data_IF_294350162893
#
_entry.id   IF_294350162893
#
_cell.length_a   1.000
_cell.length_b   1.000
_cell.length_c   1.000
_cell.angle_alpha   90.00
_cell.angle_beta   90.00
_cell.angle_gamma   90.00
#
_symmetry.space_group_name_H-M   'P 1'
#
loop_
_entity.id
_entity.type
_entity.pdbx_description
1 polymer ?
#
# COMPACT_ATOMS: atom_id res chain seq x y z
N UNK A 1 6.86 23.05 -1.96
CA UNK A 1 7.56 24.69 -2.08
C UNK A 1 8.74 25.18 -2.82
N UNK A 2 9.94 24.55 -2.47
CA UNK A 2 11.12 24.71 -3.52
C UNK A 2 10.87 24.32 -4.96
N UNK A 3 10.42 23.02 -5.36
CA UNK A 3 9.72 23.57 -6.90
C UNK A 3 9.64 24.41 -6.91
N UNK A 4 8.26 24.91 -6.79
CA UNK A 4 7.45 25.86 -7.50
C UNK A 4 8.63 27.69 -7.06
N UNK A 5 9.20 27.20 -6.15
CA UNK A 5 10.05 28.46 -5.74
C UNK A 5 10.93 28.39 -6.84
N UNK A 6 11.86 27.62 -7.10
CA UNK A 6 12.79 27.51 -7.98
C UNK A 6 12.32 27.62 -9.77
N UNK A 7 10.80 27.04 -9.69
CA UNK A 7 10.61 26.96 -11.28
C UNK A 7 10.45 28.14 -11.49
N UNK A 8 9.68 28.99 -10.71
CA UNK A 8 8.97 30.05 -11.03
C UNK A 8 10.33 31.17 -11.46
N UNK A 9 10.80 31.05 -10.95
CA UNK A 9 12.63 31.66 -11.72
C UNK A 9 12.29 31.68 -13.44
N UNK A 10 12.03 30.51 -13.48
CA UNK A 10 12.01 29.99 -15.35
C UNK A 10 10.35 30.08 -15.61
N UNK A 11 9.86 31.00 -16.11
CA UNK A 11 7.95 30.99 -15.59
C UNK A 11 7.57 30.46 -17.15
N UNK A 12 8.23 30.07 -18.21
CA UNK A 12 8.08 29.22 -19.90
C UNK A 12 8.86 27.99 -19.61
N UNK A 13 9.91 27.83 -18.60
CA UNK A 13 9.92 26.24 -18.91
C UNK A 13 9.18 25.41 -18.46
N UNK A 14 9.22 24.41 -19.63
CA UNK A 14 8.50 23.18 -19.47
C UNK A 14 9.86 21.83 -19.10
N UNK A 15 9.31 21.70 -17.88
CA UNK A 15 10.34 20.10 -17.02
C UNK A 15 9.21 19.11 -17.31
N UNK A 16 9.89 18.01 -18.34
CA UNK A 16 9.20 17.04 -18.37
C UNK A 16 9.44 16.07 -17.21
N UNK A 17 8.31 15.77 -16.45
CA UNK A 17 7.39 14.96 -17.67
C UNK A 17 5.87 16.15 -17.65
N UNK A 18 5.70 17.12 -16.94
CA UNK A 18 4.77 18.59 -16.96
C UNK A 18 4.67 18.80 -18.34
N UNK A 19 2.93 19.04 -18.87
CA UNK A 19 3.13 19.51 -20.26
C UNK A 19 2.55 21.20 -19.92
N UNK A 20 2.44 21.57 -18.22
CA UNK A 20 2.57 23.54 -18.26
C UNK A 20 2.95 23.61 -17.52
N UNK A 21 3.93 25.01 -17.51
CA UNK A 21 4.79 25.40 -16.73
C UNK A 21 4.81 25.31 -15.11
N UNK A 22 5.69 25.33 -14.25
CA UNK A 22 5.73 25.19 -13.25
C UNK A 22 5.52 26.35 -12.30
N UNK A 23 5.22 27.46 -12.73
CA UNK A 23 4.50 28.46 -12.35
C UNK A 23 2.89 28.77 -12.17
N UNK A 24 3.03 28.36 -12.97
CA UNK A 24 1.32 27.74 -13.61
C UNK A 24 0.91 26.85 -12.43
N UNK A 25 1.24 26.09 -11.59
CA UNK A 25 1.51 24.56 -11.17
C UNK A 25 0.61 25.00 -10.01
N UNK A 26 -0.68 23.98 -9.65
CA UNK A 26 -0.81 23.71 -8.29
C UNK A 26 -0.11 22.69 -7.44
N UNK A 27 -0.62 22.91 -6.54
CA UNK A 27 0.09 21.79 -5.54
C UNK A 27 0.03 20.07 -5.64
N UNK A 28 -1.47 19.94 -6.39
CA UNK A 28 -1.37 18.40 -6.67
C UNK A 28 -0.42 18.52 -8.11
N UNK A 29 -0.61 19.19 -8.84
CA UNK A 29 -0.05 18.85 -9.99
C UNK A 29 1.46 19.03 -9.92
N UNK A 30 2.30 19.49 -9.14
CA UNK A 30 3.78 19.76 -9.01
C UNK A 30 3.92 18.38 -8.25
N UNK A 31 2.86 17.82 -7.26
CA UNK A 31 3.05 16.64 -6.54
C UNK A 31 3.19 15.49 -7.70
N UNK A 32 1.96 15.45 -8.40
CA UNK A 32 2.23 14.64 -9.06
C UNK A 32 2.89 14.18 -10.30
N UNK A 33 3.68 15.60 -10.96
CA UNK A 33 4.54 15.71 -12.09
C UNK A 33 5.76 15.58 -11.51
N UNK A 34 6.39 15.70 -10.31
CA UNK A 34 7.79 15.99 -9.86
C UNK A 34 7.70 15.27 -8.34
N UNK A 35 7.25 15.12 -7.73
CA UNK A 35 7.41 14.74 -5.87
C UNK A 35 7.24 13.45 -6.34
N UNK A 36 6.31 12.67 -6.92
CA UNK A 36 5.92 11.19 -7.19
C UNK A 36 7.55 10.59 -7.92
N UNK A 37 7.95 11.19 -8.43
CA UNK A 37 9.03 10.58 -9.29
C UNK A 37 10.17 10.10 -8.67
N UNK A 38 10.11 11.54 -8.20
CA UNK A 38 11.52 12.24 -7.20
C UNK A 38 11.31 10.66 -5.62
N UNK A 39 10.13 10.84 -4.94
CA UNK A 39 9.80 10.02 -4.04
C UNK A 39 9.96 8.63 -4.60
N UNK A 40 9.46 8.03 -5.77
CA UNK A 40 9.60 6.68 -6.61
C UNK A 40 11.35 6.34 -6.45
N UNK A 41 12.07 7.33 -6.97
CA UNK A 41 13.82 6.95 -7.04
C UNK A 41 14.11 6.92 -5.54
N UNK A 42 13.80 7.46 -4.89
CA UNK A 42 14.14 7.70 -3.46
C UNK A 42 14.00 6.17 -2.88
N UNK A 43 12.64 5.67 -2.92
CA UNK A 43 11.91 4.47 -2.63
C UNK A 43 12.70 3.23 -2.98
N UNK A 44 12.93 3.60 -4.78
CA UNK A 44 13.44 2.20 -5.30
C UNK A 44 14.70 2.13 -4.79
N UNK A 45 15.95 3.14 -4.40
CA UNK A 45 17.28 3.56 -3.96
C UNK A 45 16.77 2.83 -2.53
N UNK A 46 16.17 3.36 -1.47
CA UNK A 46 16.01 2.61 -0.18
C UNK A 46 15.57 1.18 -0.05
N UNK A 47 14.76 0.58 -0.79
CA UNK A 47 14.97 -0.46 -0.93
C UNK A 47 15.73 -1.48 -1.14
N UNK A 48 16.51 -1.19 -2.80
CA UNK A 48 17.71 -1.43 -3.11
C UNK A 48 18.85 -1.71 -1.73
N UNK A 49 18.93 -0.98 -1.09
CA UNK A 49 19.75 -0.63 -0.06
C UNK A 49 19.30 -1.59 1.18
N UNK A 50 18.24 -1.57 1.53
CA UNK A 50 17.41 -2.38 2.74
C UNK A 50 18.02 -3.53 2.39
N UNK A 51 17.76 -4.08 0.90
CA UNK A 51 17.96 -5.42 0.38
C UNK A 51 19.29 -6.09 0.49
N UNK A 52 20.34 -4.94 -0.38
CA UNK A 52 21.42 -5.05 0.01
C UNK A 52 22.49 -5.01 1.27
N UNK A 53 21.47 -4.62 2.30
CA UNK A 53 22.40 -4.57 4.06
C UNK A 53 21.44 -6.06 4.74
N UNK A 54 20.33 -6.31 3.63
CA UNK A 54 19.92 -7.71 4.69
C UNK A 54 20.22 -8.96 3.79
N UNK A 55 20.98 -8.40 2.59
CA UNK A 55 21.42 -10.01 2.00
C UNK A 55 23.08 -11.10 2.59
N UNK A 56 23.81 -10.48 3.62
CA UNK A 56 24.02 -11.50 4.56
C UNK A 56 23.26 -12.64 5.12
N UNK A 57 22.49 -11.67 5.98
CA UNK A 57 21.54 -12.76 6.55
C UNK A 57 20.15 -13.29 5.51
N UNK A 58 19.90 -13.01 4.21
CA UNK A 58 19.62 -13.85 3.22
C UNK A 58 20.34 -14.49 3.51
N UNK A 59 21.24 -14.73 2.82
CA UNK A 59 22.37 -15.90 2.46
C UNK A 59 22.30 -16.88 3.44
N UNK A 60 22.72 -16.62 4.82
CA UNK A 60 22.60 -17.21 5.80
C UNK A 60 21.81 -18.12 6.01
N UNK A 61 19.98 -17.68 5.85
CA UNK A 61 18.84 -18.31 5.94
C UNK A 61 18.32 -19.30 5.16
N UNK A 62 18.54 -18.74 3.89
CA UNK A 62 18.70 -19.80 2.63
C UNK A 62 19.69 -20.79 2.84
N UNK A 63 21.02 -20.65 2.93
CA UNK A 63 21.70 -21.74 3.79
C UNK A 63 21.33 -22.76 4.37
N UNK A 64 20.94 -22.41 5.75
CA UNK A 64 20.72 -23.17 6.80
C UNK A 64 19.07 -23.92 6.62
N UNK A 65 17.77 -22.93 6.02
CA UNK A 65 16.63 -23.83 5.09
C UNK A 65 16.94 -24.54 4.53
N UNK A 66 17.97 -24.46 3.51
CA UNK A 66 18.65 -25.83 2.44
C UNK A 66 19.09 -26.60 3.37
N UNK A 67 19.46 -26.61 4.48
CA UNK A 67 20.53 -27.56 4.81
C UNK A 67 19.69 -28.29 5.71
N UNK A 68 18.39 -27.61 6.35
CA UNK A 68 17.59 -28.90 7.22
C UNK A 68 16.37 -29.57 6.24
N UNK A 69 16.78 -29.49 5.11
CA UNK A 69 15.86 -30.09 4.33
C UNK A 69 16.87 -31.40 3.71
N UNK A 70 17.82 -31.52 4.12
CA UNK A 70 18.99 -32.48 4.12
C UNK A 70 18.59 -33.86 5.24
N UNK A 71 18.00 -33.56 6.68
CA UNK A 71 18.28 -34.10 7.75
C UNK A 71 17.32 -34.49 8.08
N UNK A 72 16.62 -35.59 8.29
CA UNK A 72 15.38 -36.59 9.04
C UNK A 72 15.96 -37.95 8.27
N UNK A 73 16.52 -38.66 10.18
CA UNK A 73 16.33 -39.83 10.52
C UNK A 73 15.70 -39.95 11.59
N UNK A 74 14.72 -40.61 12.02
CA UNK A 74 14.34 -41.24 13.23
C UNK A 74 12.33 -40.94 13.36
N UNK A 75 11.69 -41.87 13.07
CA UNK A 75 10.63 -42.03 13.56
C UNK A 75 10.18 -41.77 15.62
N UNK A 76 10.79 -41.03 16.06
CA UNK A 76 10.28 -41.17 17.27
C UNK A 76 9.16 -40.35 17.55
N UNK A 77 8.15 -40.31 18.41
CA UNK A 77 7.29 -40.30 19.31
C UNK A 77 6.44 -38.60 19.07
N UNK A 78 6.45 -37.90 18.14
CA UNK A 78 6.44 -36.37 18.47
C UNK A 78 5.28 -35.80 19.23
N UNK A 79 6.36 -35.48 20.19
CA UNK A 79 5.96 -34.47 21.31
C UNK A 79 4.47 -33.38 20.57
N UNK A 80 3.14 -33.54 21.85
CA UNK A 80 2.24 -32.27 21.14
C UNK A 80 3.13 -31.30 20.57
N UNK A 81 4.03 -30.59 21.38
CA UNK A 81 4.33 -29.48 20.96
C UNK A 81 5.23 -29.20 19.68
N UNK A 82 5.27 -30.28 19.27
CA UNK A 82 5.94 -30.39 17.98
C UNK A 82 5.69 -30.84 16.76
N UNK A 83 4.11 -31.38 16.75
CA UNK A 83 3.38 -31.46 15.72
C UNK A 83 2.77 -30.32 15.17
N UNK A 84 3.64 -30.21 13.91
CA UNK A 84 3.31 -29.88 12.73
C UNK A 84 2.54 -29.85 11.84
N UNK A 85 1.93 -28.70 10.88
CA UNK A 85 0.91 -29.18 9.20
C UNK A 85 2.05 -30.10 8.68
N UNK A 86 1.68 -30.95 8.01
CA UNK A 86 2.56 -31.82 7.29
C UNK A 86 2.81 -31.58 6.28
N UNK A 87 4.46 -31.37 5.68
CA UNK A 87 5.01 -30.87 5.00
C UNK A 87 4.65 -30.99 3.58
N UNK A 88 4.16 -32.32 3.11
CA UNK A 88 3.00 -32.69 2.22
C UNK A 88 1.59 -31.50 2.17
N UNK A 89 0.95 -31.08 2.57
CA UNK A 89 -0.27 -30.20 3.04
C UNK A 89 0.51 -28.92 2.70
N UNK A 90 1.33 -28.32 3.48
CA UNK A 90 1.81 -27.02 3.01
C UNK A 90 2.40 -26.92 1.38
N UNK A 91 3.73 -28.09 0.97
CA UNK A 91 3.57 -27.53 -0.24
C UNK A 91 2.82 -27.89 -1.73
N UNK A 92 1.71 -28.80 -1.08
CA UNK A 92 0.52 -28.73 -2.12
C UNK A 92 -0.50 -27.47 -2.09
N UNK A 93 -0.89 -27.46 -0.85
CA UNK A 93 -1.41 -25.79 -0.41
C UNK A 93 -0.72 -25.28 -1.81
N UNK A 94 0.06 -24.46 -1.34
CA UNK A 94 1.35 -23.40 -1.62
C UNK A 94 1.29 -23.30 -3.18
N UNK A 95 1.57 -24.76 -3.59
CA UNK A 95 1.55 -25.02 -5.06
C UNK A 95 -0.21 -24.92 -5.94
N UNK A 96 -0.89 -25.17 -4.89
CA UNK A 96 -2.55 -25.23 -5.30
C UNK A 96 -2.66 -23.53 -5.40
N UNK A 97 -2.41 -22.74 -4.74
CA UNK A 97 -2.78 -21.36 -4.28
C UNK A 97 -1.94 -20.78 -5.62
N UNK A 98 -0.32 -20.99 -5.63
CA UNK A 98 0.14 -20.37 -7.27
C UNK A 98 -0.38 -20.87 -8.54
N UNK A 99 -0.73 -22.23 -8.52
CA UNK A 99 -1.17 -22.32 -9.49
C UNK A 99 -2.92 -21.86 -10.06
N UNK A 100 -3.84 -21.81 -8.71
CA UNK A 100 -4.85 -21.24 -9.01
C UNK A 100 -4.76 -19.35 -9.37
N UNK A 101 -3.69 -18.81 -8.96
CA UNK A 101 -3.68 -17.48 -9.30
C UNK A 101 -2.87 -17.52 -10.54
N UNK A 102 -2.19 -17.96 -11.35
CA UNK A 102 -1.40 -18.18 -12.73
C UNK A 102 -2.59 -18.94 -13.67
N UNK A 103 -3.72 -19.53 -13.52
CA UNK A 103 -4.65 -19.91 -14.21
C UNK A 103 -5.83 -19.31 -14.31
N UNK A 104 -6.02 -18.16 -13.13
CA UNK A 104 -7.07 -17.16 -13.06
C UNK A 104 -7.07 -15.95 -14.24
N UNK A 105 -8.27 -15.95 -15.21
CA UNK A 105 -7.96 -14.84 -16.37
C UNK A 105 -8.14 -13.71 -15.45
N UNK A 106 -7.89 -13.20 -14.08
CA UNK A 106 -7.54 -11.75 -13.16
C UNK A 106 -6.35 -11.92 -13.04
N UNK A 107 -5.52 -12.23 -13.40
CA UNK A 107 -3.96 -12.12 -12.83
C UNK A 107 -3.52 -13.16 -14.11
N UNK A 108 -2.79 -11.86 -14.99
CA UNK A 108 -2.15 -12.26 -16.40
C UNK A 108 -0.55 -12.55 -15.53
N UNK A 109 -0.22 -13.48 -14.52
CA UNK A 109 0.89 -13.50 -14.36
C UNK A 109 1.74 -14.40 -15.48
N UNK A 110 0.80 -15.68 -16.23
CA UNK A 110 1.83 -16.40 -16.97
C UNK A 110 1.98 -17.68 -16.57
N UNK A 111 3.24 -18.20 -17.18
CA UNK A 111 3.92 -19.54 -16.13
C UNK A 111 5.37 -18.78 -15.51
N UNK A 112 5.90 -18.05 -16.49
CA UNK A 112 6.85 -17.51 -16.01
C UNK A 112 7.14 -16.85 -14.83
N UNK A 113 5.86 -15.93 -14.74
CA UNK A 113 5.47 -14.97 -13.49
C UNK A 113 4.94 -16.05 -12.26
N UNK A 114 4.36 -16.90 -12.63
CA UNK A 114 4.04 -18.17 -11.70
C UNK A 114 5.61 -18.70 -10.85
N UNK A 115 6.16 -18.69 -11.93
CA UNK A 115 7.66 -19.44 -11.78
C UNK A 115 8.47 -18.46 -10.93
N UNK A 116 8.56 -16.71 -10.91
CA UNK A 116 9.06 -15.68 -10.48
C UNK A 116 8.08 -15.57 -8.77
N UNK A 117 6.63 -15.49 -8.95
CA UNK A 117 5.78 -15.15 -7.82
C UNK A 117 6.50 -16.48 -6.48
N UNK A 118 6.47 -18.14 -6.65
CA UNK A 118 7.06 -18.93 -6.57
C UNK A 118 8.36 -19.00 -5.54
N UNK A 119 9.55 -18.60 -6.65
CA UNK A 119 10.53 -17.68 -6.37
C UNK A 119 10.71 -17.19 -5.14
N UNK A 120 10.33 -15.96 -5.27
CA UNK A 120 10.31 -14.75 -4.74
C UNK A 120 9.89 -14.90 -3.05
N UNK A 121 8.35 -15.62 -3.66
CA UNK A 121 7.72 -16.35 -2.20
C UNK A 121 8.76 -16.82 -1.28
N UNK A 122 9.07 -17.71 -2.02
CA UNK A 122 10.38 -18.53 -1.39
C UNK A 122 11.09 -18.16 -0.38
N UNK A 123 11.94 -17.26 -1.37
CA UNK A 123 12.99 -16.50 -1.07
C UNK A 123 12.30 -15.61 0.06
N UNK A 124 11.60 -14.58 -0.02
CA UNK A 124 11.79 -13.77 0.91
C UNK A 124 10.52 -14.60 2.02
N UNK A 125 9.75 -15.03 2.00
CA UNK A 125 9.20 -15.61 3.26
C UNK A 125 10.15 -16.18 4.18
N UNK A 126 11.37 -16.87 3.80
CA UNK A 126 12.61 -17.39 4.51
C UNK A 126 13.23 -16.38 5.22
N UNK A 127 13.39 -15.32 4.54
CA UNK A 127 14.32 -14.29 5.00
C UNK A 127 13.13 -13.36 6.21
N UNK A 128 12.41 -13.26 5.83
CA UNK A 128 10.85 -12.20 6.62
C UNK A 128 11.00 -13.44 8.04
N UNK A 129 11.29 -14.72 8.31
CA UNK A 129 10.62 -15.53 9.14
C UNK A 129 11.53 -15.72 10.06
N UNK A 130 12.97 -15.53 9.47
CA UNK A 130 14.22 -15.72 10.12
C UNK A 130 14.40 -14.41 10.95
N UNK A 131 14.02 -13.08 10.49
CA UNK A 131 14.31 -11.65 10.73
C UNK A 131 13.82 -11.65 11.56
N UNK A 132 11.84 -11.95 11.85
CA UNK A 132 11.60 -11.53 12.40
C UNK A 132 11.07 -12.87 13.46
N UNK A 133 11.90 -13.89 14.14
CA UNK A 133 12.07 -15.02 14.88
C UNK A 133 13.02 -14.79 15.90
N UNK A 134 14.27 -13.81 15.02
CA UNK A 134 15.81 -13.72 15.85
C UNK A 134 15.51 -11.79 16.42
N UNK A 135 15.28 -11.11 15.70
CA UNK A 135 15.26 -9.47 15.99
C UNK A 135 13.71 -9.02 16.18
N UNK A 136 12.70 -9.57 15.46
CA UNK A 136 11.40 -9.45 15.55
C UNK A 136 10.47 -8.64 14.33
N UNK A 137 9.20 -8.29 14.59
CA UNK A 137 8.24 -7.96 13.08
C UNK A 137 8.75 -6.39 12.60
N UNK A 138 9.19 -5.73 13.89
CA UNK A 138 9.53 -4.34 13.59
C UNK A 138 10.81 -3.89 12.50
N UNK A 139 11.53 -5.37 12.88
CA UNK A 139 12.86 -4.81 11.94
C UNK A 139 12.38 -5.65 10.57
N UNK A 140 11.62 -6.15 10.15
CA UNK A 140 11.31 -6.73 8.63
C UNK A 140 11.29 -6.13 7.76
N UNK A 141 12.13 -5.99 6.60
CA UNK A 141 12.00 -4.99 5.32
C UNK A 141 11.12 -5.36 4.33
N UNK A 142 9.90 -5.29 4.93
CA UNK A 142 8.72 -5.70 3.61
C UNK A 142 8.61 -5.07 2.81
N UNK A 143 8.68 -3.79 3.51
CA UNK A 143 8.63 -2.71 1.84
C UNK A 143 9.99 -2.87 1.35
N UNK A 144 10.85 -3.15 1.71
CA UNK A 144 12.06 -3.30 0.51
C UNK A 144 11.84 -4.49 0.03
N UNK A 145 11.33 -5.32 0.44
CA UNK A 145 11.27 -6.46 -0.02
C UNK A 145 9.99 -6.88 -0.77
N UNK A 146 9.30 -6.25 -0.89
CA UNK A 146 8.44 -5.81 -1.81
C UNK A 146 8.83 -5.02 -3.57
N UNK A 147 9.56 -3.83 -2.69
CA UNK A 147 9.60 -3.23 -3.93
C UNK A 147 11.14 -3.75 -5.28
N UNK A 148 11.89 -4.47 -4.08
CA UNK A 148 13.08 -5.51 -4.67
C UNK A 148 12.06 -6.44 -5.75
N UNK A 149 11.20 -7.11 -5.55
CA UNK A 149 10.59 -8.31 -6.39
C UNK A 149 9.81 -7.68 -7.05
N UNK A 150 9.17 -6.35 -7.15
CA UNK A 150 8.13 -5.59 -8.22
C UNK A 150 9.57 -4.81 -9.43
N UNK A 151 10.86 -4.50 -8.73
CA UNK A 151 11.90 -3.84 -9.75
C UNK A 151 12.25 -5.06 -10.46
N UNK A 152 12.67 -5.86 -10.25
CA UNK A 152 13.38 -7.22 -10.27
C UNK A 152 12.42 -8.47 -11.34
N UNK A 153 11.27 -8.11 -11.19
CA UNK A 153 10.14 -8.88 -11.97
C UNK A 153 9.97 -7.99 -13.29
N UNK A 154 10.13 -6.97 -13.09
CA UNK A 154 9.98 -5.63 -14.47
C UNK A 154 10.51 -5.83 -14.82
N UNK A 155 12.43 -5.98 -14.63
CA UNK A 155 12.86 -6.08 -15.30
C UNK A 155 13.21 -7.04 -15.90
N UNK A 156 12.99 -8.53 -15.28
CA UNK A 156 12.94 -9.47 -16.06
C UNK A 156 11.95 -9.83 -17.00
N UNK A 157 10.88 -8.97 -17.14
CA UNK A 157 9.87 -8.76 -17.75
C UNK A 157 9.93 -7.77 -19.30
N UNK A 158 10.49 -6.84 -18.57
CA UNK A 158 11.66 -6.22 -20.13
C UNK A 158 12.38 -6.82 -20.56
N UNK A 159 13.12 -7.58 -20.02
CA UNK A 159 14.45 -8.08 -20.97
C UNK A 159 13.37 -9.74 -21.42
N UNK A 160 12.35 -9.69 -21.52
CA UNK A 160 11.46 -11.06 -22.30
C UNK A 160 10.70 -10.09 -23.14
N UNK A 161 10.61 -8.52 -23.43
CA UNK A 161 9.66 -7.99 -24.17
C UNK A 161 8.52 -8.26 -23.56
N UNK A 162 7.86 -8.29 -22.30
CA UNK A 162 6.86 -8.18 -21.83
C UNK A 162 6.42 -7.15 -21.51
N UNK A 163 6.16 -6.17 -22.39
CA UNK A 163 5.76 -4.49 -21.86
C UNK A 163 4.44 -3.93 -21.50
N UNK A 164 3.35 -5.15 -22.31
CA UNK A 164 1.64 -4.86 -22.17
C UNK A 164 1.30 -4.80 -20.96
N UNK A 165 -0.08 -3.90 -21.39
CA UNK A 165 -0.99 -3.42 -19.52
C UNK A 165 -1.12 -4.88 -18.93
N UNK A 166 -1.31 -5.88 -19.69
CA UNK A 166 -1.33 -7.56 -18.81
C UNK A 166 0.09 -7.64 -17.70
N UNK A 167 0.98 -7.19 -18.78
CA UNK A 167 2.44 -7.67 -17.75
C UNK A 167 2.62 -6.90 -16.56
N UNK A 168 2.12 -5.22 -16.86
CA UNK A 168 2.18 -4.50 -15.67
C UNK A 168 1.29 -4.98 -14.33
N UNK A 169 0.17 -5.58 -14.65
CA UNK A 169 -0.83 -6.34 -13.60
C UNK A 169 -0.31 -7.40 -12.90
N UNK A 170 1.00 -8.35 -14.06
CA UNK A 170 0.99 -9.54 -13.24
C UNK A 170 2.33 -9.38 -12.83
N UNK A 171 3.22 -7.79 -12.65
CA UNK A 171 4.45 -7.69 -12.25
C UNK A 171 3.43 -7.09 -10.47
N UNK A 172 2.89 -6.56 -10.58
CA UNK A 172 1.99 -5.99 -9.56
C UNK A 172 1.69 -7.01 -8.51
N UNK A 173 1.08 -7.91 -9.44
CA UNK A 173 0.26 -9.17 -8.89
C UNK A 173 1.42 -10.21 -7.82
N UNK A 174 2.47 -10.12 -8.81
CA UNK A 174 3.56 -10.83 -8.08
C UNK A 174 4.42 -10.69 -6.72
N UNK A 175 4.52 -8.90 -6.97
CA UNK A 175 5.02 -8.17 -6.09
C UNK A 175 4.12 -8.45 -4.73
N UNK A 176 2.44 -8.34 -4.99
CA UNK A 176 1.36 -8.08 -4.06
C UNK A 176 1.48 -9.84 -3.26
N UNK A 177 1.66 -10.19 -3.88
CA UNK A 177 1.51 -12.08 -3.58
C UNK A 177 2.84 -12.01 -2.63
N UNK A 178 4.04 -11.89 -3.12
CA UNK A 178 5.07 -11.78 -2.16
C UNK A 178 5.51 -10.75 -1.28
N UNK A 179 4.83 -9.79 -1.21
CA UNK A 179 4.23 -8.74 -0.07
C UNK A 179 3.66 -9.59 0.92
N UNK A 180 2.62 -9.86 0.80
CA UNK A 180 1.84 -10.92 1.85
C UNK A 180 1.97 -11.63 2.22
N UNK A 181 2.93 -12.80 1.16
CA UNK A 181 3.69 -14.18 2.13
C UNK A 181 4.71 -14.01 2.78
N UNK A 182 5.53 -12.62 2.54
CA UNK A 182 6.50 -12.50 3.49
C UNK A 182 6.07 -11.57 4.68
N UNK A 183 5.14 -10.96 4.72
CA UNK A 183 4.65 -10.47 5.99
C UNK A 183 4.10 -11.81 6.92
N UNK A 184 3.09 -12.95 5.96
CA UNK A 184 2.21 -13.59 6.99
C UNK A 184 3.53 -14.80 7.81
N UNK A 185 4.71 -15.02 6.59
CA UNK A 185 5.74 -16.30 6.85
C UNK A 185 6.27 -15.33 8.28
N UNK A 186 6.20 -13.87 8.18
CA UNK A 186 7.61 -13.34 9.47
C UNK A 186 6.49 -13.46 10.46
N UNK A 187 5.02 -13.12 10.81
CA UNK A 187 4.01 -13.46 11.31
C UNK A 187 4.23 -14.40 12.37
N UNK A 188 3.70 -15.46 11.07
CA UNK A 188 4.01 -16.77 11.64
C UNK A 188 5.02 -17.45 12.81
N UNK A 189 6.34 -17.09 11.95
CA UNK A 189 7.39 -17.47 13.00
C UNK A 189 7.43 -16.88 13.88
N UNK A 190 6.88 -15.71 13.91
CA UNK A 190 6.46 -15.20 15.64
C UNK A 190 5.91 -15.77 16.23
N UNK A 191 4.31 -16.11 15.91
CA UNK A 191 3.57 -16.54 16.56
C UNK A 191 3.74 -18.15 16.76
N UNK A 192 4.28 -18.71 16.12
CA UNK A 192 4.67 -19.80 17.01
C UNK A 192 6.04 -20.44 17.51
N UNK A 193 6.93 -19.18 17.68
CA UNK A 193 7.79 -19.04 18.75
C UNK A 193 7.28 -18.27 20.03
N UNK A 194 6.17 -17.45 20.21
CA UNK A 194 5.60 -17.55 21.18
C UNK A 194 4.74 -18.55 21.77
N UNK A 195 4.22 -19.43 20.59
CA UNK A 195 3.49 -20.68 20.85
C UNK A 195 4.19 -21.77 21.74
N UNK A 196 5.53 -21.71 21.22
CA UNK A 196 6.59 -22.98 21.68
C UNK A 196 6.79 -22.26 23.17
N UNK A 197 6.86 -21.09 23.73
CA UNK A 197 6.96 -20.20 24.86
C UNK A 197 5.95 -20.96 25.76
N UNK A 198 4.62 -21.05 25.30
CA UNK A 198 3.86 -21.48 26.50
C UNK A 198 3.12 -22.73 26.17
N UNK A 199 3.87 -23.41 25.34
CA UNK A 199 3.62 -25.37 25.34
C UNK A 199 2.18 -25.18 24.08
N UNK A 200 1.94 -24.39 23.75
CA UNK A 200 0.89 -24.48 22.04
C UNK A 200 1.41 -26.16 21.57
N UNK A 201 0.11 -25.78 20.66
CA UNK A 201 0.62 -27.42 19.42
C UNK A 201 0.83 -26.03 18.22
N UNK A 202 1.71 -26.41 17.77
CA UNK A 202 1.79 -25.85 16.39
C UNK A 202 0.94 -25.29 15.47
N UNK A 203 0.25 -27.54 15.07
CA UNK A 203 -0.51 -27.20 13.83
C UNK A 203 -1.76 -26.74 14.02
N UNK A 204 -2.03 -26.50 15.32
CA UNK A 204 -3.54 -25.88 15.55
C UNK A 204 -3.49 -24.50 15.72
N UNK A 205 -2.07 -23.15 16.07
CA UNK A 205 -2.15 -22.49 15.73
C UNK A 205 -1.63 -21.63 14.33
N UNK A 206 -1.32 -23.03 13.44
CA UNK A 206 -0.89 -22.68 12.07
C UNK A 206 -2.57 -22.49 11.31
N UNK A 207 -3.40 -23.25 11.82
CA UNK A 207 -4.28 -24.08 11.00
C UNK A 207 -5.83 -22.80 11.28
N UNK A 208 -5.89 -21.85 12.70
CA UNK A 208 -6.14 -20.55 13.16
C UNK A 208 -5.84 -19.35 12.39
N UNK A 209 -4.43 -19.36 12.40
CA UNK A 209 -3.59 -18.26 11.59
C UNK A 209 -3.90 -18.21 9.82
N UNK A 210 -4.42 -19.59 9.38
CA UNK A 210 -5.11 -20.01 7.89
C UNK A 210 -6.42 -19.03 7.85
N UNK A 211 -7.14 -19.74 8.65
CA UNK A 211 -8.25 -19.05 9.26
C UNK A 211 -8.68 -17.84 9.51
N UNK A 212 -7.52 -16.99 10.00
CA UNK A 212 -8.23 -15.64 10.55
C UNK A 212 -7.02 -15.21 9.52
N UNK A 213 -6.27 -15.13 8.47
CA UNK A 213 -5.50 -14.73 7.17
C UNK A 213 -6.24 -14.56 5.85
N UNK A 214 -7.25 -15.65 6.18
CA UNK A 214 -9.01 -16.27 4.64
C UNK A 214 -9.72 -14.73 5.51
N UNK A 215 -10.59 -15.01 6.36
CA UNK A 215 -11.66 -13.97 7.24
C UNK A 215 -10.61 -12.45 6.92
N UNK A 216 -9.76 -12.37 6.89
CA UNK A 216 -9.29 -10.83 7.09
C UNK A 216 -9.63 -10.26 5.79
N UNK A 217 -8.25 -11.00 4.78
CA UNK A 217 -8.32 -11.14 3.45
C UNK A 217 -9.91 -10.62 2.92
N UNK A 218 -10.92 -11.43 2.96
CA UNK A 218 -12.73 -11.59 2.51
C UNK A 218 -13.12 -10.00 3.28
N UNK A 219 -12.70 -9.81 4.47
CA UNK A 219 -13.30 -8.49 5.05
C UNK A 219 -12.58 -7.48 4.44
N UNK A 220 -11.47 -7.44 4.41
CA UNK A 220 -10.61 -6.16 3.52
C UNK A 220 -10.81 -5.78 2.12
N UNK A 221 -11.15 -7.21 1.53
CA UNK A 221 -11.36 -7.19 0.22
C UNK A 221 -12.67 -6.56 0.31
N UNK A 222 -13.85 -7.04 0.44
CA UNK A 222 -14.94 -6.44 0.58
C UNK A 222 -15.43 -5.06 1.11
N UNK A 223 -14.35 -4.84 1.88
CA UNK A 223 -14.45 -3.22 2.78
C UNK A 223 -13.75 -2.57 1.33
N UNK A 224 -12.67 -2.95 0.61
CA UNK A 224 -12.40 -2.03 -0.31
C UNK A 224 -13.05 -1.85 -1.77
N UNK A 225 -13.53 -2.78 -1.81
CA UNK A 225 -14.33 -2.36 -2.78
C UNK A 225 -15.76 -1.84 -2.67
N UNK A 226 -16.32 -1.98 -1.46
CA UNK A 226 -17.75 -1.21 -1.36
C UNK A 226 -17.42 0.27 -0.97
N UNK A 227 -16.68 0.64 -0.84
CA UNK A 227 -15.80 2.29 0.09
C UNK A 227 -15.66 2.63 -1.72
N UNK A 228 -14.78 2.01 -2.82
CA UNK A 228 -14.71 2.23 -4.07
C UNK A 228 -15.93 2.43 -4.68
N UNK A 229 -16.58 1.27 -4.49
CA UNK A 229 -18.42 1.47 -5.79
C UNK A 229 -19.61 2.92 -5.01
N UNK A 230 -19.00 2.87 -3.59
CA UNK A 230 -19.46 4.41 -2.72
C UNK A 230 -19.01 5.58 -3.53
N UNK A 231 -18.12 5.36 -3.56
CA UNK A 231 -17.61 6.98 -4.19
C UNK A 231 -17.01 6.90 -5.39
N UNK A 232 -17.71 5.98 -6.30
CA UNK A 232 -17.49 6.35 -7.50
C UNK A 232 -18.41 6.89 -8.49
N UNK A 233 -17.77 7.95 -8.98
CA UNK A 233 -19.00 9.07 -9.68
C UNK A 233 -18.94 8.91 -11.53
N UNK A 234 -20.49 9.20 -12.13
CA UNK A 234 -20.54 8.75 -13.08
C UNK A 234 -20.76 10.12 -13.76
N UNK A 235 -19.74 10.98 -14.28
CA UNK A 235 -20.19 12.28 -14.94
C UNK A 235 -20.50 12.30 -16.11
N UNK A 236 -21.19 13.11 -16.61
CA UNK A 236 -21.90 13.75 -17.93
C UNK A 236 -20.71 14.70 -18.48
N UNK A 237 -20.10 15.82 -17.41
CA UNK A 237 -19.36 17.05 -17.20
C UNK A 237 -17.60 16.47 -17.33
N UNK A 238 -17.63 16.14 -18.82
CA UNK A 238 -16.02 15.89 -19.04
C UNK A 238 -15.49 16.41 -20.50
N UNK A 239 -14.47 16.08 -20.29
CA UNK A 239 -13.48 17.17 -22.01
C UNK A 239 -13.77 16.18 -22.80
N UNK A 240 -14.27 14.70 -22.72
CA UNK A 240 -14.50 13.93 -23.70
C UNK A 240 -15.69 13.61 -24.28
N UNK A 241 -16.70 14.10 -23.76
CA UNK A 241 -18.01 13.92 -23.79
C UNK A 241 -18.07 13.98 -25.17
N UNK A 242 -19.34 13.00 -26.14
CA UNK A 242 -19.72 12.86 -27.42
C UNK A 242 -18.52 12.78 -28.09
N UNK A 243 -17.63 12.44 -28.20
CA UNK A 243 -16.66 12.11 -28.86
C UNK A 243 -16.54 10.71 -28.96
N UNK A 244 -16.60 10.06 -30.28
CA UNK A 244 -16.47 9.10 -30.95
C UNK A 244 -14.79 8.45 -30.07
N UNK A 245 -15.25 6.28 -29.88
CA UNK A 245 -14.17 6.09 -28.91
C UNK A 245 -13.19 5.68 -29.82
N UNK A 246 -11.85 6.02 -30.02
CA UNK A 246 -10.76 5.26 -30.47
C UNK A 246 -11.20 3.59 -31.05
N UNK A 247 -11.08 4.08 -32.53
CA UNK A 247 -11.33 2.55 -33.48
C UNK A 247 -10.92 1.51 -33.05
N UNK A 248 -9.34 1.68 -32.84
CA UNK A 248 -8.44 0.86 -32.41
C UNK A 248 -8.27 -0.08 -31.03
N UNK A 249 -9.21 0.48 -29.96
CA UNK A 249 -9.32 -0.24 -28.67
C UNK A 249 -10.31 -0.72 -28.63
N UNK A 250 -10.34 -1.95 -28.20
CA UNK A 250 -11.12 -2.94 -27.76
C UNK A 250 -12.26 -2.05 -26.95
N UNK A 251 -13.69 -2.60 -26.98
CA UNK A 251 -14.37 -2.28 -26.18
C UNK A 251 -14.84 -3.44 -25.44
N UNK A 252 -14.71 -2.90 -23.93
CA UNK A 252 -14.80 -4.14 -22.90
C UNK A 252 -16.38 -4.84 -22.95
N UNK A 253 -16.73 -5.37 -21.84
CA UNK A 253 -17.96 -5.70 -21.89
C UNK A 253 -19.40 -4.59 -21.31
N UNK A 254 -20.49 -4.62 -21.56
CA UNK A 254 -21.27 -3.87 -21.13
C UNK A 254 -21.49 -3.95 -19.49
N UNK A 255 -20.94 -2.34 -18.91
CA UNK A 255 -21.78 -2.60 -17.71
C UNK A 255 -22.57 -1.32 -16.99
N UNK A 256 -23.85 -1.79 -16.36
CA UNK A 256 -24.52 -0.72 -15.56
C UNK A 256 -23.74 0.32 -15.15
N UNK A 257 -24.58 1.51 -15.07
CA UNK A 257 -24.42 2.32 -14.06
C UNK A 257 -24.70 1.85 -12.58
N UNK A 258 -23.99 2.81 -11.47
CA UNK A 258 -24.04 2.59 -10.36
C UNK A 258 -24.53 3.92 -9.34
N UNK A 259 -24.84 3.42 -8.27
CA UNK A 259 -25.39 5.12 -7.35
C UNK A 259 -26.34 5.84 -7.85
N UNK A 260 -26.06 7.23 -7.22
CA UNK A 260 -27.47 7.74 -7.83
C UNK A 260 -27.67 7.98 -8.83
N UNK A 261 -26.75 7.98 -10.20
CA UNK A 261 -26.86 7.92 -11.29
C UNK A 261 -27.48 6.66 -12.12
N UNK A 262 -27.50 5.78 -11.43
CA UNK A 262 -28.09 4.62 -12.22
C UNK A 262 -29.98 4.70 -11.77
N UNK A 263 -30.28 5.61 -11.11
CA UNK A 263 -31.54 5.92 -10.73
C UNK A 263 -32.05 6.88 -11.86
N UNK A 264 -31.61 7.50 -12.55
CA UNK A 264 -31.65 8.61 -14.08
C UNK A 264 -31.58 7.61 -15.17
N UNK A 265 -30.60 6.86 -15.15
CA UNK A 265 -30.23 6.37 -16.60
C UNK A 265 -29.97 4.58 -15.86
N UNK A 266 -30.62 3.68 -16.49
CA UNK A 266 -30.59 2.16 -16.19
C UNK A 266 -29.91 1.08 -17.65
N UNK A 267 -29.54 2.21 -18.39
CA UNK A 267 -29.16 1.51 -19.36
C UNK A 267 -27.50 0.95 -19.44
N UNK A 268 -26.86 -0.06 -19.95
CA UNK A 268 -25.67 -0.57 -19.68
C UNK A 268 -24.62 -0.04 -20.97
N UNK A 269 -23.60 0.29 -20.75
CA UNK A 269 -22.50 0.82 -21.54
C UNK A 269 -21.28 0.63 -22.14
N UNK A 270 -20.63 0.41 -23.07
CA UNK A 270 -19.46 -0.35 -23.54
C UNK A 270 -18.42 0.09 -23.01
N UNK A 271 -17.45 -0.77 -21.98
CA UNK A 271 -16.46 0.03 -21.08
C UNK A 271 -15.28 0.38 -22.15
N UNK A 272 -14.77 1.48 -22.48
CA UNK A 272 -13.57 1.96 -23.13
C UNK A 272 -12.36 2.45 -21.68
N UNK A 273 -11.92 1.61 -21.62
CA UNK A 273 -10.15 1.22 -20.95
C UNK A 273 -9.08 2.37 -21.52
N UNK A 274 -8.56 4.06 -21.18
CA UNK A 274 -7.95 4.74 -22.11
C UNK A 274 -6.90 4.62 -20.46
N UNK A 275 -5.77 3.95 -20.78
CA UNK A 275 -4.51 3.89 -19.88
C UNK A 275 -3.32 5.13 -20.42
N UNK A 276 -3.67 5.32 -21.09
CA UNK A 276 -2.74 6.71 -21.43
C UNK A 276 -3.77 7.68 -22.35
N UNK A 277 -3.24 9.61 -22.44
CA UNK A 277 -4.33 10.14 -23.08
C UNK A 277 -3.89 9.84 -24.38
N UNK A 278 -5.18 10.05 -25.06
CA UNK A 278 -5.02 9.21 -26.69
C UNK A 278 -6.31 10.26 -27.40
N UNK A 279 -6.15 10.51 -28.51
CA UNK A 279 -6.57 11.71 -29.45
C UNK A 279 -7.49 13.02 -28.90
N UNK A 280 -6.75 13.64 -27.54
CA UNK A 280 -6.93 14.45 -27.12
C UNK A 280 -8.03 13.93 -25.82
N UNK A 281 -8.69 12.89 -25.67
CA UNK A 281 -9.24 12.07 -24.76
C UNK A 281 -8.28 11.68 -23.57
N UNK A 282 -8.30 12.42 -22.31
CA UNK A 282 -7.58 12.18 -20.74
C UNK A 282 -7.98 10.30 -20.40
N UNK A 283 -6.26 10.32 -20.17
CA UNK A 283 -6.38 8.79 -19.66
C UNK A 283 -7.51 8.55 -18.63
N UNK A 284 -8.41 7.14 -18.79
CA UNK A 284 -9.71 7.14 -17.77
C UNK A 284 -10.77 6.02 -18.06
N UNK A 285 -11.49 5.64 -17.60
CA UNK A 285 -12.01 4.50 -17.78
C UNK A 285 -13.43 5.38 -18.11
N UNK A 286 -14.40 5.26 -19.42
CA UNK A 286 -15.26 5.72 -20.04
C UNK A 286 -16.07 4.68 -19.98
N UNK A 287 -17.65 5.14 -20.83
CA UNK A 287 -18.63 4.79 -21.08
C UNK A 287 -19.26 4.90 -22.49
N UNK A 288 -19.24 3.96 -23.37
CA UNK A 288 -19.60 4.45 -24.69
C UNK A 288 -21.43 3.61 -24.82
N UNK A 289 -21.77 4.64 -25.84
CA UNK A 289 -23.00 4.01 -26.35
C UNK A 289 -22.85 3.16 -27.50
N UNK A 290 -24.11 2.61 -28.19
CA UNK A 290 -24.10 1.55 -28.93
C UNK A 290 -23.65 2.65 -30.27
N UNK A 291 -23.73 3.64 -30.15
CA UNK A 291 -23.18 4.64 -31.24
C UNK A 291 -21.83 4.07 -31.10
N UNK A 292 -21.19 4.28 -30.50
CA UNK A 292 -19.28 4.34 -30.83
C UNK A 292 -18.90 5.47 -29.80
N UNK A 293 -20.16 6.32 -28.93
CA UNK A 293 -20.00 7.91 -28.27
C UNK A 293 -19.42 7.74 -26.95
N UNK A 294 -18.74 8.62 -26.31
CA UNK A 294 -18.41 8.50 -25.26
C UNK A 294 -19.60 9.32 -24.22
N UNK A 295 -19.83 8.50 -23.29
CA UNK A 295 -21.14 9.31 -22.69
C UNK A 295 -20.97 9.27 -21.48
N UNK A 296 -19.92 8.63 -20.36
CA UNK A 296 -19.87 9.34 -18.94
C UNK A 296 -18.57 8.49 -18.60
N UNK A 297 -17.91 9.79 -17.65
CA UNK A 297 -16.32 9.19 -17.33
C UNK A 297 -16.87 8.49 -16.15
N UNK A 298 -16.41 7.30 -15.75
CA UNK A 298 -16.49 6.81 -14.38
C UNK A 298 -14.98 6.96 -13.78
N UNK A 299 -15.50 7.89 -12.90
CA UNK A 299 -14.32 8.52 -11.84
C UNK A 299 -14.09 7.62 -10.35
N UNK A 300 -13.35 7.00 -9.94
CA UNK A 300 -13.41 5.61 -9.36
C UNK A 300 -13.22 6.65 -7.71
N UNK A 301 -13.39 5.96 -6.77
CA UNK A 301 -13.94 6.34 -5.52
C UNK A 301 -12.23 6.03 -5.03
N UNK A 302 -11.39 5.62 -5.18
CA UNK A 302 -10.23 5.55 -4.94
C UNK A 302 -9.18 6.16 -5.89
N UNK A 303 -8.56 6.87 -5.45
CA UNK A 303 -7.52 8.01 -6.70
C UNK A 303 -8.02 8.74 -7.29
N UNK A 304 -10.09 9.07 -7.38
CA UNK A 304 -10.23 9.65 -8.26
C UNK A 304 -10.16 11.29 -8.34
N UNK A 305 -10.81 11.26 -9.30
CA UNK A 305 -10.34 13.19 -9.68
C UNK A 305 -11.97 13.72 -9.11
N UNK A 306 -12.86 13.59 -9.17
CA UNK A 306 -14.04 13.87 -9.33
C UNK A 306 -14.84 14.37 -7.85
N UNK A 307 -14.59 15.21 -7.37
CA UNK A 307 -14.57 15.88 -6.20
C UNK A 307 -16.44 16.42 -5.82
N UNK A 308 -17.66 16.33 -6.63
CA UNK A 308 -18.49 16.55 -6.78
C UNK A 308 -19.43 15.81 -7.74
N UNK A 309 -20.77 15.51 -7.74
CA UNK A 309 -21.58 14.51 -8.78
C UNK A 309 -22.04 15.89 -9.84
N UNK A 310 -22.94 15.50 -10.63
CA UNK A 310 -23.02 16.27 -11.83
C UNK A 310 -24.54 17.13 -10.92
N UNK A 311 -24.79 17.33 -10.27
CA UNK A 311 -26.09 17.35 -9.04
C UNK A 311 -25.55 18.37 -8.06
N UNK A 312 -23.96 18.61 -8.40
CA UNK A 312 -23.40 19.22 -6.93
C UNK A 312 -23.14 19.19 -5.92
N UNK A 313 -23.51 17.84 -5.63
CA UNK A 313 -23.29 16.95 -4.01
C UNK A 313 -22.01 16.63 -3.88
N UNK A 314 -21.63 16.80 -2.47
CA UNK A 314 -19.98 16.46 -2.86
C UNK A 314 -19.65 14.74 -2.41
N UNK A 315 -18.40 14.09 -2.71
CA UNK A 315 -18.24 13.25 -3.01
C UNK A 315 -16.56 13.22 -2.53
N UNK A 316 -16.43 11.99 -1.12
CA UNK A 316 -15.66 11.76 -0.52
C UNK A 316 -14.70 11.04 -1.74
N UNK A 317 -13.31 11.20 -1.92
CA UNK A 317 -11.89 10.43 -2.48
C UNK A 317 -11.05 9.89 -1.88
N UNK A 318 -10.66 8.49 -1.86
CA UNK A 318 -9.76 7.88 -1.23
C UNK A 318 -8.53 8.29 -2.10
N UNK A 319 -6.99 8.69 -1.24
CA UNK A 319 -6.01 8.83 -1.74
C UNK A 319 -5.19 6.52 -1.66
N UNK A 320 -4.90 6.60 -2.40
CA UNK A 320 -3.77 5.56 -2.38
C UNK A 320 -2.32 6.07 -2.51
N UNK A 321 -1.94 6.58 -2.25
CA UNK A 321 -0.48 7.16 -2.70
C UNK A 321 0.84 6.07 -2.63
N UNK A 322 0.75 5.22 -1.42
CA UNK A 322 1.90 3.89 -2.21
C UNK A 322 1.75 3.03 -3.51
N UNK A 323 0.21 3.06 -3.85
CA UNK A 323 -0.47 2.09 -5.05
C UNK A 323 0.03 3.03 -5.85
N UNK A 324 -0.48 4.28 -5.88
CA UNK A 324 -0.11 4.98 -7.35
C UNK A 324 1.81 4.93 -7.13
N UNK A 325 2.64 5.33 -6.76
CA UNK A 325 4.05 5.04 -6.88
C UNK A 325 4.29 3.48 -7.28
N UNK A 326 3.56 2.42 -6.68
CA UNK A 326 3.99 1.15 -7.72
C UNK A 326 3.87 1.13 -8.61
N UNK A 327 2.47 1.79 -9.08
CA UNK A 327 1.85 1.62 -10.47
C UNK A 327 2.92 2.42 -11.41
N UNK A 328 3.60 3.71 -10.47
CA UNK A 328 3.88 4.53 -11.31
C UNK A 328 5.80 3.91 -11.95
N UNK A 329 5.69 2.89 -11.00
CA UNK A 329 7.51 2.20 -10.81
C UNK A 329 7.37 1.14 -11.76
N UNK A 330 6.34 0.31 -11.91
CA UNK A 330 5.93 -0.42 -13.19
C UNK A 330 5.94 -0.06 -14.34
N UNK A 331 4.61 0.74 -14.30
CA UNK A 331 4.74 1.54 -15.97
C UNK A 331 5.70 1.99 -16.49
N UNK A 332 6.07 2.93 -15.14
CA UNK A 332 8.05 3.46 -16.08
C UNK A 332 8.82 2.59 -16.70
N UNK A 333 9.28 1.62 -15.79
CA UNK A 333 10.29 0.68 -16.19
C UNK A 333 9.99 -0.22 -17.66
N UNK A 334 8.45 -0.46 -17.66
CA UNK A 334 8.01 -1.30 -18.31
C UNK A 334 7.87 -0.82 -19.93
N UNK A 335 7.23 0.51 -19.51
CA UNK A 335 7.82 1.81 -20.52
C UNK A 335 8.08 2.41 -21.51
N UNK A 336 9.61 2.26 -20.37
CA UNK A 336 10.92 3.05 -20.87
C UNK A 336 10.90 4.40 -20.88
N UNK A 337 9.27 5.00 -20.24
CA UNK A 337 9.53 6.18 -20.49
C UNK A 337 9.39 7.08 -18.76
N UNK A 338 10.33 6.44 -18.17
CA UNK A 338 10.53 7.30 -16.81
C UNK A 338 11.15 8.65 -17.30
N UNK A 339 10.70 9.69 -16.27
CA UNK A 339 11.53 10.84 -15.94
C UNK A 339 12.92 10.74 -15.22
N UNK A 340 13.91 10.11 -16.11
CA UNK A 340 15.30 9.71 -15.32
C UNK A 340 16.02 10.55 -14.44
N UNK A 341 15.73 12.05 -15.03
CA UNK A 341 16.34 13.09 -14.30
C UNK A 341 15.96 12.87 -12.58
N UNK A 342 14.46 13.15 -12.70
CA UNK A 342 13.66 13.07 -11.26
C UNK A 342 14.36 12.01 -10.32
N UNK A 343 13.91 10.75 -11.26
CA UNK A 343 13.92 9.10 -10.55
C UNK A 343 15.86 9.20 -10.10
N UNK A 344 16.47 9.42 -10.80
CA UNK A 344 17.49 9.70 -10.22
C UNK A 344 18.16 10.78 -9.20
N UNK A 345 17.40 12.14 -9.48
CA UNK A 345 17.97 12.83 -8.01
C UNK A 345 17.06 12.33 -6.86
N UNK A 346 15.81 11.21 -6.91
CA UNK A 346 15.69 10.89 -5.70
C UNK A 346 16.76 9.79 -4.80
N UNK A 347 17.28 8.86 -6.30
CA UNK A 347 18.11 8.25 -5.60
C UNK A 347 19.08 8.63 -5.19
N UNK A 348 19.69 9.74 -5.21
CA UNK A 348 20.96 10.71 -5.49
C UNK A 348 20.57 10.76 -3.64
N UNK A 349 19.50 11.67 -2.94
CA UNK A 349 18.90 11.88 -1.87
C UNK A 349 18.77 10.59 -0.97
N UNK A 350 18.33 9.66 -1.58
CA UNK A 350 18.11 8.49 -0.44
C UNK A 350 19.42 8.27 -0.18
N UNK A 351 21.24 7.84 -1.30
CA UNK A 351 22.20 7.82 -0.90
C UNK A 351 22.52 8.67 0.11
N UNK A 352 22.16 10.14 -0.37
CA UNK A 352 23.05 11.07 0.38
C UNK A 352 22.68 11.00 2.17
N UNK A 353 21.04 10.77 2.32
CA UNK A 353 20.43 10.28 3.48
C UNK A 353 21.12 9.09 4.26
N UNK A 354 21.05 8.05 3.44
CA UNK A 354 21.85 6.44 4.26
C UNK A 354 23.53 6.85 4.23
N UNK A 355 24.01 8.03 3.72
CA UNK A 355 25.14 7.78 4.19
C UNK A 355 25.49 9.18 5.13
N UNK A 356 24.53 9.82 5.65
CA UNK A 356 24.14 10.69 6.71
C UNK A 356 23.54 10.00 7.58
N UNK A 357 23.83 8.42 7.62
CA UNK A 357 22.91 7.94 8.65
C UNK A 357 21.48 7.66 9.22
N UNK A 358 20.79 8.38 8.01
CA UNK A 358 19.46 8.90 7.99
C UNK A 358 18.84 7.35 6.87
N UNK A 359 17.81 6.77 7.58
CA UNK A 359 17.34 5.69 6.84
C UNK A 359 16.21 6.47 5.70
N UNK A 360 16.75 6.08 4.54
CA UNK A 360 16.15 6.63 3.30
C UNK A 360 14.86 6.14 2.86
N UNK A 361 14.18 5.13 3.75
CA UNK A 361 12.76 4.60 3.11
C UNK A 361 11.82 5.57 3.93
N UNK A 362 11.75 5.73 5.31
CA UNK A 362 11.13 6.94 5.78
C UNK A 362 10.86 7.99 5.29
N UNK A 363 12.06 8.46 5.02
CA UNK A 363 11.89 9.93 3.99
C UNK A 363 11.09 9.80 2.74
N UNK A 364 11.43 8.79 2.17
CA UNK A 364 11.43 8.67 0.56
C UNK A 364 9.62 8.78 0.82
N UNK A 365 9.19 7.81 1.76
CA UNK A 365 7.48 7.58 2.24
C UNK A 365 7.33 9.31 2.62
N UNK A 366 7.46 9.84 3.24
CA UNK A 366 7.17 11.63 4.03
C UNK A 366 7.33 12.55 2.68
N UNK A 367 8.10 11.91 1.31
CA UNK A 367 8.07 13.07 0.39
C UNK A 367 6.82 12.79 -0.33
N UNK A 368 6.32 11.72 -1.02
CA UNK A 368 5.00 11.66 -1.51
C UNK A 368 3.12 11.54 -0.66
N UNK A 369 3.56 11.60 0.86
CA UNK A 369 2.57 11.37 1.26
C UNK A 369 1.86 12.75 1.29
N UNK A 370 0.85 13.01 1.28
CA UNK A 370 0.04 14.15 2.08
C UNK A 370 0.49 15.16 2.78
N UNK A 371 0.41 16.04 3.18
CA UNK A 371 0.86 17.16 4.33
C UNK A 371 0.43 16.81 5.46
N UNK A 372 -1.65 16.11 5.05
CA UNK A 372 -2.38 16.47 6.31
C UNK A 372 -2.42 14.74 6.59
N UNK A 373 -1.36 13.99 6.35
CA UNK A 373 -1.04 12.27 6.59
C UNK A 373 0.18 13.02 7.35
N UNK A 374 1.64 13.56 6.70
CA UNK A 374 2.46 13.44 7.28
C UNK A 374 2.81 14.13 8.42
N UNK A 375 1.81 15.27 8.91
CA UNK A 375 1.74 16.03 10.23
C UNK A 375 1.80 15.53 10.87
N UNK A 376 -0.06 14.89 11.66
CA UNK A 376 -0.20 14.13 12.62
C UNK A 376 1.01 12.44 13.17
N UNK A 377 1.35 12.06 11.84
CA UNK A 377 3.07 11.19 11.66
C UNK A 377 4.34 12.36 12.72
N UNK A 378 4.15 13.56 11.98
CA UNK A 378 5.17 14.15 12.73
C UNK A 378 5.39 14.52 14.53
N UNK A 379 4.19 15.18 14.68
CA UNK A 379 3.24 14.93 15.89
C UNK A 379 3.51 14.05 16.52
N UNK A 380 2.73 12.72 16.31
CA UNK A 380 3.42 11.38 17.16
C UNK A 380 4.99 11.54 17.17
N UNK A 381 5.75 11.52 16.70
CA UNK A 381 7.21 11.32 16.69
C UNK A 381 7.28 12.45 17.55
N UNK A 382 7.30 13.45 17.55
CA UNK A 382 7.62 14.64 18.68
C UNK A 382 7.20 13.84 20.02
N UNK A 383 6.04 13.33 19.70
CA UNK A 383 5.60 13.20 21.57
C UNK A 383 6.23 11.97 21.61
N UNK A 384 6.36 11.15 20.85
CA UNK A 384 6.78 10.20 21.24
C UNK A 384 8.58 10.30 22.06
N UNK A 385 9.39 10.75 21.16
CA UNK A 385 10.88 11.35 21.59
C UNK A 385 10.96 12.07 22.28
N UNK A 386 9.44 13.23 23.10
CA UNK A 386 10.09 13.99 24.33
C UNK A 386 9.42 13.14 25.48
N UNK A 387 8.26 12.34 24.90
CA UNK A 387 7.92 11.11 25.94
C UNK A 387 8.83 10.14 26.77
N UNK A 388 10.18 9.41 25.65
CA UNK A 388 10.98 8.58 25.86
C UNK A 388 12.24 9.38 26.59
N UNK A 389 12.47 10.45 25.87
CA UNK A 389 13.32 11.53 26.87
C UNK A 389 12.83 11.66 28.28
N UNK A 390 11.75 12.12 28.50
CA UNK A 390 11.60 11.82 30.07
C UNK A 390 11.19 10.88 30.66
N UNK A 391 11.47 9.52 30.08
CA UNK A 391 11.08 8.37 30.79
C UNK A 391 12.84 8.02 31.13
N UNK A 392 13.48 7.81 30.09
CA UNK A 392 14.94 7.96 30.28
C UNK A 392 15.36 8.56 31.43
N UNK A 393 15.22 9.97 31.48
CA UNK A 393 15.85 10.43 32.48
C UNK A 393 15.06 10.38 33.86
N UNK A 394 13.95 9.99 34.48
CA UNK A 394 13.22 9.37 35.44
C UNK A 394 14.21 8.08 35.50
N UNK A 395 14.53 7.18 34.78
CA UNK A 395 14.89 5.52 34.68
C UNK A 395 16.60 6.04 35.50
N UNK A 396 17.13 7.39 35.01
CA UNK A 396 18.76 7.47 35.56
C UNK A 396 18.66 7.72 36.78
N UNK A 397 17.33 8.85 37.02
CA UNK A 397 16.96 9.58 38.53
C UNK A 397 17.07 8.79 39.31
N UNK A 398 16.48 7.49 39.03
CA UNK A 398 15.51 6.37 39.79
C UNK A 398 16.89 5.56 39.83
N UNK A 399 18.36 5.29 39.02
CA UNK A 399 19.31 4.24 38.85
C UNK A 399 19.10 2.63 38.07
N UNK A 400 17.89 3.18 37.22
CA UNK A 400 17.55 1.72 36.50
C UNK A 400 18.05 1.65 35.03
N UNK A 401 18.69 0.46 34.76
CA UNK A 401 19.21 0.68 33.60
C UNK A 401 18.64 1.00 32.29
N UNK A 402 19.03 1.76 31.40
CA UNK A 402 19.00 2.46 30.39
C UNK A 402 17.71 1.41 29.45
N UNK A 403 17.18 1.48 29.22
CA UNK A 403 15.38 0.86 28.50
C UNK A 403 16.41 0.34 27.13
N UNK A 404 16.15 -1.00 27.09
CA UNK A 404 16.39 -1.63 25.84
C UNK A 404 15.32 -1.07 24.43
N UNK A 405 15.78 -1.05 22.89
CA UNK A 405 14.86 -0.88 22.22
C UNK A 405 13.43 -1.33 21.82
N UNK A 406 13.51 -2.73 22.08
CA UNK A 406 12.72 -4.08 22.68
C UNK A 406 11.62 -3.31 23.56
N UNK A 407 11.88 -2.89 24.45
CA UNK A 407 10.74 -2.64 25.74
C UNK A 407 10.33 -1.03 24.99
N UNK A 408 11.26 -0.15 24.27
CA UNK A 408 10.42 1.22 24.20
C UNK A 408 9.67 0.68 22.75
N UNK A 409 9.73 -0.31 21.94
CA UNK A 409 9.14 -0.95 20.92
C UNK A 409 7.76 -1.49 21.68
N UNK A 410 7.80 -2.22 22.66
CA UNK A 410 6.30 -2.56 23.31
C UNK A 410 5.87 -1.86 24.42
N UNK A 411 5.92 -0.27 24.39
CA UNK A 411 5.66 0.46 25.36
C UNK A 411 4.01 0.82 25.39
N UNK A 412 3.70 1.02 26.69
CA UNK A 412 2.03 0.60 26.88
C UNK A 412 1.25 2.38 25.65
N UNK A 413 2.08 2.73 25.31
CA UNK A 413 2.07 4.27 24.85
C UNK A 413 2.00 3.68 23.42
N UNK A 414 2.86 3.00 22.60
CA UNK A 414 2.57 2.56 21.16
C UNK A 414 1.55 1.01 21.25
N UNK A 415 1.34 0.61 22.51
CA UNK A 415 0.27 -0.37 22.38
C UNK A 415 -1.04 0.29 21.99
N UNK A 416 -1.59 1.21 22.82
CA UNK A 416 -2.43 1.88 22.92
C UNK A 416 -2.43 3.08 21.30
N UNK A 417 -1.50 3.36 20.67
CA UNK A 417 -1.90 4.10 19.50
C UNK A 417 -1.81 3.18 18.53
N UNK A 418 -1.72 1.80 18.62
CA UNK A 418 -1.79 0.90 17.81
C UNK A 418 -3.32 0.42 17.74
N UNK A 419 -3.77 0.26 19.09
CA UNK A 419 -5.38 -0.50 19.11
C UNK A 419 -5.92 1.39 18.27
N UNK A 420 -5.41 2.20 18.73
CA UNK A 420 -6.41 3.56 18.22
C UNK A 420 -6.65 3.28 16.45
N UNK A 421 -5.00 2.86 16.02
CA UNK A 421 -5.70 3.16 14.72
C UNK A 421 -6.29 2.00 14.48
N UNK A 422 -6.07 0.95 14.97
CA UNK A 422 -7.41 -0.52 14.74
C UNK A 422 -8.67 -0.12 15.14
N UNK A 423 -8.57 1.25 15.74
CA UNK A 423 -10.29 1.26 15.78
C UNK A 423 -10.92 1.89 15.34
N UNK A 424 -10.02 3.01 14.88
CA UNK A 424 -10.41 3.83 13.99
C UNK A 424 -10.50 3.46 12.04
N UNK A 425 -9.84 2.52 11.90
CA UNK A 425 -10.09 1.74 10.76
C UNK A 425 -11.40 1.25 10.93
N UNK A 426 -11.87 0.53 12.11
CA UNK A 426 -13.09 -0.39 12.19
C UNK A 426 -14.63 1.25 12.61
N UNK A 427 -14.46 2.06 13.10
CA UNK A 427 -15.03 3.07 12.99
C UNK A 427 -15.41 3.28 11.35
N UNK A 428 -14.30 3.56 10.75
CA UNK A 428 -14.46 4.08 9.01
C UNK A 428 -15.26 3.13 8.48
N UNK A 429 -15.03 1.83 8.58
CA UNK A 429 -16.07 1.26 8.25
C UNK A 429 -17.35 1.20 8.32
N UNK A 430 -17.74 1.24 9.91
CA UNK A 430 -18.94 1.86 10.13
C UNK A 430 -19.43 2.90 9.85
N UNK A 431 -18.89 4.06 9.92
CA UNK A 431 -19.68 5.23 8.84
C UNK A 431 -19.88 4.76 7.59
N UNK A 432 -18.79 4.43 6.68
CA UNK A 432 -18.52 3.07 5.07
C UNK A 432 -20.30 2.97 5.03
N UNK A 433 -21.19 1.92 6.55
CA UNK A 433 -22.04 1.05 6.38
C UNK A 433 -22.90 1.92 6.38
N UNK A 434 -23.28 3.14 7.13
CA UNK A 434 -24.15 4.48 8.13
C UNK A 434 -24.35 5.05 6.22
N UNK A 435 -23.51 5.49 5.48
CA UNK A 435 -23.40 5.89 4.49
C UNK A 435 -24.22 5.08 3.39
N UNK A 436 -24.58 4.03 3.47
CA UNK A 436 -25.23 2.90 2.74
C UNK A 436 -26.79 3.14 3.17
N UNK A 437 -27.08 3.81 4.12
CA UNK A 437 -28.47 4.23 5.01
C UNK A 437 -28.81 5.25 5.39
N UNK A 438 -29.24 6.19 4.68
CA UNK A 438 -28.95 7.85 4.40
C UNK A 438 -29.81 8.04 5.63
N UNK A 439 -30.93 7.70 5.98
CA UNK A 439 -31.87 8.20 6.92
C UNK A 439 -31.01 7.73 8.00
N UNK A 440 -30.43 6.98 8.68
CA UNK A 440 -29.81 6.24 9.99
C UNK A 440 -28.49 7.80 10.11
N UNK A 441 -27.81 7.53 8.91
CA UNK A 441 -26.86 8.78 8.90
C UNK A 441 -27.68 10.32 9.31
N UNK A 442 -28.86 10.76 8.95
CA UNK A 442 -28.73 11.95 8.97
C UNK A 442 -30.17 12.07 10.58
N UNK A 443 -30.30 10.93 11.12
CA UNK A 443 -30.83 10.64 12.79
C UNK A 443 -29.59 11.33 13.87
N UNK A 444 -28.19 10.43 12.80
CA UNK A 444 -27.45 10.47 13.94
C UNK A 444 -25.97 11.21 13.48
N UNK A 445 -26.36 12.44 12.36
CA UNK A 445 -25.75 13.59 11.62
C UNK A 445 -25.38 14.51 13.11
N UNK A 446 -24.86 14.89 13.91
CA UNK A 446 -24.76 16.32 15.09
C UNK A 446 -24.28 16.92 14.36
N UNK A 447 -23.56 17.11 13.10
CA UNK A 447 -22.75 18.29 12.53
C UNK A 447 -23.71 19.29 11.95
N UNK A 448 -24.80 19.39 11.64
CA UNK A 448 -26.13 20.58 11.69
C UNK A 448 -26.11 21.12 12.57
N UNK A 449 -26.11 20.57 14.04
CA UNK A 449 -26.18 21.22 15.17
C UNK A 449 -25.24 21.99 16.20
N UNK A 450 -24.05 21.37 16.11
CA UNK A 450 -22.80 21.36 17.05
C UNK A 450 -21.79 22.08 15.62
N UNK A 451 -21.89 23.06 14.95
CA UNK A 451 -20.72 23.88 13.88
C UNK A 451 -19.68 24.35 15.23
N UNK A 452 -18.61 23.37 15.16
CA UNK A 452 -17.48 23.49 16.39
C UNK A 452 -16.01 24.68 15.25
N UNK A 453 -16.79 24.36 13.95
CA UNK A 453 -15.83 25.14 12.63
C UNK A 453 -14.52 24.42 12.68
N UNK A 454 -13.39 24.68 12.06
CA UNK A 454 -12.39 24.29 11.89
C UNK A 454 -11.31 24.16 12.80
N UNK A 455 -11.13 25.57 13.91
CA UNK A 455 -10.76 24.99 15.24
C UNK A 455 -11.09 24.59 16.06
N UNK A 456 -12.85 24.03 16.40
CA UNK A 456 -13.45 23.43 16.97
C UNK A 456 -12.91 22.08 16.49
N UNK A 457 -12.83 21.24 15.79
CA UNK A 457 -11.74 19.74 15.03
C UNK A 457 -10.47 19.85 15.79
N UNK A 458 -10.00 20.93 16.69
CA UNK A 458 -8.66 20.48 17.38
C UNK A 458 -8.66 20.12 18.35
N UNK A 459 -9.73 20.45 19.13
CA UNK A 459 -10.02 20.00 20.54
C UNK A 459 -10.19 18.46 20.65
N UNK A 460 -11.19 17.78 19.97
CA UNK A 460 -10.22 16.12 19.77
C UNK A 460 -9.07 15.78 19.48
N UNK A 461 -8.23 16.30 18.87
CA UNK A 461 -6.92 16.10 18.63
C UNK A 461 -6.31 16.53 19.70
N UNK A 462 -6.35 17.51 20.84
CA UNK A 462 -5.65 17.81 21.65
C UNK A 462 -5.99 16.95 22.60
N UNK A 463 -7.33 16.39 22.75
CA UNK A 463 -7.68 15.75 24.14
C UNK A 463 -7.01 14.30 23.91
N UNK A 464 -6.80 13.72 22.36
CA UNK A 464 -5.77 12.31 22.00
C UNK A 464 -4.36 12.69 22.03
N UNK A 465 -3.73 14.00 22.11
CA UNK A 465 -2.52 14.09 22.36
C UNK A 465 -2.40 14.26 24.05
N UNK A 466 -3.14 14.96 24.57
CA UNK A 466 -3.54 14.56 26.19
C UNK A 466 -3.12 13.70 27.01
N UNK A 467 -4.20 12.93 26.22
CA UNK A 467 -4.33 11.47 26.30
C UNK A 467 -2.98 10.43 26.46
N UNK A 468 -2.56 10.72 25.41
CA UNK A 468 -1.22 10.08 24.87
C UNK A 468 -0.15 10.42 25.78
N UNK A 469 0.37 11.77 25.92
CA UNK A 469 1.40 12.26 26.93
C UNK A 469 1.02 11.74 28.15
N UNK A 470 0.09 11.21 28.81
CA UNK A 470 -0.48 11.27 29.82
C UNK A 470 -0.62 9.75 30.23
N UNK A 471 -0.50 8.92 29.64
CA UNK A 471 -0.29 7.47 29.35
C UNK A 471 1.11 6.87 29.45
N UNK A 472 2.03 7.85 28.16
CA UNK A 472 3.33 7.72 28.15
C UNK A 472 4.14 8.35 29.30
N UNK A 473 4.00 8.60 30.24
CA UNK A 473 4.21 9.27 31.51
C UNK A 473 3.99 8.22 32.78
N UNK A 474 3.29 6.82 32.69
CA UNK A 474 3.02 5.58 33.29
C UNK A 474 4.49 4.75 32.72
#
# INVERSE_FOLDING_TARGET
>A
PMIKFFGSASPDALVFPATKPIASMGIDDIRNAYVLYIGAGAVAAGGIISMARSLPTIVSSLRAGLSSLGGGKGQAEVVRTERELSMKVVLLGALGVITAISLSPFFPVGFLGALLMGLFAFLFVTVSGRLTGEIGSSSNPISGMTVATLLLTCLIFLAADWVGPEHRLGALTIAGVVCVAASVGGTTAQSLKTGALIGATPRRQQITMIIGAAASALVIGFTLLLLNNASTVYTLKHEAAGVHAPADVPLGPAEPLRGPEALTDSASYRVLQLPKPRDGIPAGKYLVDETGKIKYLVDPGINGRVKKRDDDTPVVKYDAPKASLMALITDGILTQQLPWVLVILGVMIAVTLELASVSALPFAVGVYLPISASAPIFIGGLVRHFADRARQRRRAEAGLAAESELEAESSPGVLMSSGLIAGGAIAGIGLALLALAPSVQHAIDFGETAELGDLGSLIPFGLLIAGLVLLARR
#
